data_IF_779828293460
#
_entry.id   IF_779828293460
#
_cell.length_a   1.000
_cell.length_b   1.000
_cell.length_c   1.000
_cell.angle_alpha   90.00
_cell.angle_beta   90.00
_cell.angle_gamma   90.00
#
_symmetry.space_group_name_H-M   'P 1'
#
loop_
_entity.id
_entity.type
_entity.pdbx_description
1 polymer ?
#
# COMPACT_ATOMS: atom_id res chain seq x y z
N UNK A 1 -12.63 -10.12 17.14
CA UNK A 1 -12.28 -9.15 16.64
C UNK A 1 -11.11 -7.97 17.06
N UNK A 2 -10.03 -8.11 16.94
CA UNK A 2 -8.72 -7.33 17.28
C UNK A 2 -8.97 -6.25 16.56
N UNK A 3 -7.86 -5.28 17.23
CA UNK A 3 -8.23 -3.48 16.93
C UNK A 3 -7.49 -3.49 15.03
N UNK A 4 -6.22 -4.51 14.80
CA UNK A 4 -6.26 -4.49 13.40
C UNK A 4 -7.89 -4.39 12.47
N UNK A 5 -8.14 -6.14 12.72
CA UNK A 5 -9.10 -6.58 12.29
C UNK A 5 -10.48 -5.38 12.05
N UNK A 6 -10.59 -4.47 13.14
CA UNK A 6 -11.63 -3.74 13.22
C UNK A 6 -11.59 -2.75 11.97
N UNK A 7 -9.93 -1.71 12.47
CA UNK A 7 -9.35 -1.06 11.51
C UNK A 7 -9.59 -1.33 9.36
N UNK A 8 -9.41 -2.39 9.51
CA UNK A 8 -8.71 -3.52 8.10
C UNK A 8 -11.14 -4.07 7.80
N UNK A 9 -11.78 -3.65 8.18
CA UNK A 9 -13.06 -4.40 7.84
C UNK A 9 -12.80 -5.87 8.03
N UNK A 10 -12.01 -6.43 8.56
CA UNK A 10 -11.99 -7.96 9.29
C UNK A 10 -11.49 -9.05 8.08
N UNK A 11 -10.79 -7.85 6.82
CA UNK A 11 -9.89 -8.57 5.90
C UNK A 11 -8.73 -8.90 6.38
N UNK A 12 -8.52 -9.88 5.20
CA UNK A 12 -7.17 -10.96 5.46
C UNK A 12 -6.57 -10.19 4.21
N UNK A 13 -5.21 -9.62 5.44
CA UNK A 13 -4.28 -9.19 4.63
C UNK A 13 -2.96 -10.00 3.51
N UNK A 14 -2.34 -9.22 2.49
CA UNK A 14 -1.96 -9.53 1.38
C UNK A 14 -0.28 -8.86 1.75
N UNK A 15 0.50 -10.24 1.90
CA UNK A 15 1.76 -9.41 2.49
C UNK A 15 2.87 -9.57 1.32
N UNK A 16 3.54 -8.72 1.29
CA UNK A 16 4.59 -7.76 0.75
C UNK A 16 5.92 -8.24 1.21
N UNK A 17 6.46 -8.48 0.14
CA UNK A 17 8.35 -8.23 0.68
C UNK A 17 8.95 -7.50 -0.40
N UNK A 18 10.37 -6.97 -0.41
CA UNK A 18 11.13 -7.14 -1.12
C UNK A 18 11.34 -8.57 -2.88
N UNK A 19 11.70 -9.22 -1.88
CA UNK A 19 11.43 -10.60 -3.27
C UNK A 19 10.28 -11.06 -3.86
N UNK A 20 9.29 -10.06 -3.76
CA UNK A 20 8.22 -10.39 -4.51
C UNK A 20 8.04 -9.08 -5.47
N UNK A 21 8.35 -8.51 -5.33
CA UNK A 21 9.10 -7.58 -6.83
C UNK A 21 7.89 -6.59 -7.04
N UNK A 22 7.32 -6.06 -7.80
CA UNK A 22 6.00 -5.37 -8.31
C UNK A 22 4.94 -6.13 -8.08
N UNK A 23 3.91 -5.69 -7.57
CA UNK A 23 2.80 -6.60 -7.59
C UNK A 23 1.47 -5.30 -7.83
N UNK A 24 0.97 -5.47 -8.76
CA UNK A 24 0.16 -4.79 -9.21
C UNK A 24 -1.11 -5.73 -9.90
N UNK A 25 -2.42 -5.53 -10.84
CA UNK A 25 -3.57 -5.84 -11.10
C UNK A 25 -4.72 -6.16 -9.53
N UNK A 26 -4.19 -5.09 -8.61
CA UNK A 26 -4.78 -5.80 -7.26
C UNK A 26 -5.51 -4.12 -6.82
N UNK A 27 -6.23 -3.64 -6.01
CA UNK A 27 -6.83 -2.24 -5.25
C UNK A 27 -6.38 -3.08 -3.85
N UNK A 28 -5.56 -2.29 -3.23
CA UNK A 28 -5.28 -1.84 -2.09
C UNK A 28 -5.81 -0.93 -1.40
N UNK A 29 -6.37 -1.00 -0.35
CA UNK A 29 -7.27 0.32 0.67
C UNK A 29 -6.47 1.06 1.97
N UNK A 30 -5.40 -0.39 2.16
CA UNK A 30 -4.52 0.22 3.18
C UNK A 30 -3.40 -0.30 3.16
N UNK A 31 -2.32 -0.17 3.25
CA UNK A 31 -0.97 -0.47 3.46
C UNK A 31 -0.53 -0.32 4.71
N UNK A 32 0.42 -1.62 6.02
CA UNK A 32 0.78 -1.57 6.83
C UNK A 32 1.94 -1.86 6.93
N UNK A 33 2.83 -1.06 7.21
CA UNK A 33 4.52 -1.34 7.40
C UNK A 33 4.29 -2.67 8.35
N UNK A 34 5.21 -3.57 8.38
CA UNK A 34 5.55 -4.89 9.22
C UNK A 34 6.68 -4.48 9.98
N UNK A 35 7.04 -4.12 9.36
CA UNK A 35 8.66 -3.45 9.61
C UNK A 35 8.99 -2.55 9.42
N UNK A 36 10.62 -1.63 9.55
CA UNK A 36 10.71 -0.44 8.45
C UNK A 36 10.69 -0.30 7.24
N UNK A 37 10.37 0.01 6.58
CA UNK A 37 9.73 -0.29 5.03
C UNK A 37 10.07 0.96 4.16
N UNK A 38 11.05 0.51 3.23
CA UNK A 38 11.24 1.44 1.82
C UNK A 38 10.31 0.83 0.86
N UNK A 39 10.12 1.36 -0.38
CA UNK A 39 9.20 1.57 -1.34
C UNK A 39 9.99 1.88 -2.82
N UNK A 40 10.00 0.73 -3.62
CA UNK A 40 10.78 1.31 -4.78
C UNK A 40 9.50 1.86 -6.08
N UNK A 41 8.31 1.54 -5.98
CA UNK A 41 7.07 1.99 -6.49
C UNK A 41 5.89 1.81 -5.48
N UNK A 42 5.15 2.80 -5.32
CA UNK A 42 3.77 2.95 -5.38
C UNK A 42 3.31 4.31 -6.10
N UNK A 43 2.35 3.57 -6.47
CA UNK A 43 0.99 3.94 -7.60
C UNK A 43 -0.33 3.96 -6.67
N UNK A 44 -1.20 4.78 -7.34
CA UNK A 44 -2.70 4.83 -7.26
C UNK A 44 -3.58 5.00 -8.21
N UNK A 45 -4.79 4.55 -8.29
CA UNK A 45 -5.60 5.54 -8.84
C UNK A 45 -7.22 5.20 -8.26
N UNK A 46 -7.86 5.52 -9.35
CA UNK A 46 -9.59 5.76 -9.01
C UNK A 46 -10.25 4.22 -9.57
N UNK A 47 -9.62 3.12 -10.34
CA UNK A 47 -9.91 2.12 -10.72
C UNK A 47 -10.61 2.14 -11.99
N UNK A 48 -11.03 4.00 -12.49
CA UNK A 48 -11.59 3.82 -13.52
C UNK A 48 -10.66 3.92 -14.78
N UNK A 49 -11.03 2.92 -15.83
CA UNK A 49 -10.14 2.72 -17.16
C UNK A 49 -9.68 4.81 -17.85
N UNK A 50 -9.83 5.47 -17.63
CA UNK A 50 -9.22 6.67 -17.82
C UNK A 50 -8.50 7.31 -16.93
N UNK A 51 -8.50 6.85 -15.69
CA UNK A 51 -7.51 7.20 -14.46
C UNK A 51 -6.48 7.34 -14.81
N UNK A 52 -5.46 8.40 -14.25
CA UNK A 52 -4.52 8.70 -14.12
C UNK A 52 -3.73 8.12 -13.15
N UNK A 53 -2.45 7.51 -13.72
CA UNK A 53 -1.69 6.62 -12.24
C UNK A 53 -1.35 8.18 -11.24
N UNK A 54 -1.37 8.00 -10.46
CA UNK A 54 -0.51 8.75 -9.12
C UNK A 54 0.31 8.21 -8.49
N UNK A 55 1.72 9.01 -8.27
CA UNK A 55 3.27 8.04 -7.54
C UNK A 55 2.78 9.12 -6.21
N UNK A 56 1.95 7.97 -5.47
CA UNK A 56 2.13 7.86 -4.33
C UNK A 56 3.30 8.04 -3.39
N UNK A 57 4.51 7.79 -3.94
CA UNK A 57 5.62 8.34 -3.30
C UNK A 57 6.39 9.83 -3.08
N UNK A 58 5.51 10.09 -4.21
CA UNK A 58 5.74 11.74 -4.19
C UNK A 58 4.92 12.20 -3.75
N UNK A 59 3.21 12.24 -3.83
CA UNK A 59 2.54 12.54 -3.45
C UNK A 59 2.65 12.38 -2.06
N UNK A 60 3.14 11.42 -0.98
CA UNK A 60 3.23 11.21 -0.12
C UNK A 60 4.46 11.56 0.35
N UNK A 61 5.11 12.53 -0.11
CA UNK A 61 6.88 13.13 0.20
C UNK A 61 7.49 11.05 0.73
N UNK A 62 7.44 10.35 0.39
CA UNK A 62 8.51 9.53 0.78
C UNK A 62 9.04 8.95 0.26
N UNK A 63 9.79 9.47 -0.78
CA UNK A 63 10.81 9.30 -1.85
C UNK A 63 11.95 8.70 -0.64
N UNK A 64 12.55 7.92 -0.64
CA UNK A 64 14.16 7.82 -0.12
C UNK A 64 13.61 8.02 1.84
N UNK A 65 12.53 7.53 1.80
CA UNK A 65 11.89 7.44 3.12
C UNK A 65 12.25 6.13 3.54
N UNK A 66 12.39 5.93 5.20
CA UNK A 66 11.92 5.10 5.78
C UNK A 66 10.66 4.62 6.27
N UNK A 67 9.56 4.06 6.56
CA UNK A 67 8.48 3.88 6.53
C UNK A 67 8.21 2.99 8.21
N UNK A 68 8.14 3.43 8.87
CA UNK A 68 8.24 3.07 10.79
C UNK A 68 7.08 1.72 10.56
N UNK A 69 7.78 0.73 11.22
CA UNK A 69 6.54 -0.27 11.40
C UNK A 69 5.08 0.45 12.16
N UNK A 70 4.26 -0.36 11.87
CA UNK A 70 2.55 -0.27 12.30
C UNK A 70 1.62 0.70 11.99
N UNK A 71 2.30 1.95 11.05
CA UNK A 71 2.26 3.43 11.16
C UNK A 71 1.06 2.73 9.16
N UNK A 72 -0.10 2.85 9.58
CA UNK A 72 -0.78 2.54 8.17
C UNK A 72 -0.88 3.66 7.13
N UNK A 73 -0.97 3.61 6.01
CA UNK A 73 -0.78 4.47 4.54
C UNK A 73 -2.04 3.72 4.15
N UNK A 74 -2.50 4.84 3.57
CA UNK A 74 -3.81 4.99 2.19
C UNK A 74 -3.57 6.23 1.66
N UNK A 75 -4.30 5.64 0.45
CA UNK A 75 -4.02 6.79 -0.69
C UNK A 75 -5.23 7.67 -0.76
N UNK A 76 -5.69 8.86 -1.21
CA UNK A 76 -6.08 9.77 -1.07
C UNK A 76 -7.75 9.49 -1.78
N UNK A 77 -8.68 10.07 -1.10
CA UNK A 77 -10.43 10.10 -1.52
C UNK A 77 -10.70 8.71 -1.83
N UNK A 78 -11.04 8.55 -3.01
CA UNK A 78 -11.87 7.33 -3.39
C UNK A 78 -10.34 6.49 -4.28
N UNK A 79 -9.10 7.04 -4.66
CA UNK A 79 -8.13 6.19 -5.28
C UNK A 79 -7.65 4.46 -4.26
N UNK A 80 -7.37 3.93 -5.32
CA UNK A 80 -7.00 2.25 -4.42
C UNK A 80 -5.12 2.63 -4.91
N UNK A 81 -4.53 1.69 -3.91
CA UNK A 81 -2.90 1.48 -4.51
C UNK A 81 -3.17 0.06 -5.35
N UNK A 82 -2.65 0.24 -6.65
CA UNK A 82 -2.49 -0.31 -7.63
C UNK A 82 -1.15 -1.24 -8.07
N UNK A 83 -0.12 -0.20 -7.70
CA UNK A 83 1.06 -0.64 -7.57
C UNK A 83 1.85 -0.71 -6.38
N UNK A 84 2.43 -1.90 -5.76
CA UNK A 84 3.03 -1.75 -4.94
C UNK A 84 4.25 -2.56 -4.68
N UNK A 85 5.40 -2.26 -4.88
CA UNK A 85 6.99 -2.70 -4.97
C UNK A 85 7.96 -2.24 -3.79
N UNK A 86 7.87 -3.26 -2.90
CA UNK A 86 8.61 -2.79 -1.67
C UNK A 86 9.88 -2.99 -2.14
N UNK A 87 10.81 -2.06 -1.62
CA UNK A 87 12.46 -2.19 -2.26
C UNK A 87 13.10 -2.92 -0.51
N UNK A 88 12.46 -2.44 0.52
CA UNK A 88 13.09 -3.47 1.86
C UNK A 88 11.76 -3.13 2.86
N UNK A 89 12.18 -4.30 3.48
CA UNK A 89 11.34 -4.60 4.68
C UNK A 89 9.97 -5.50 4.50
N UNK A 90 8.96 -5.11 4.77
CA UNK A 90 7.90 -6.09 4.54
C UNK A 90 6.36 -5.21 5.03
N UNK A 91 5.12 -5.89 3.94
CA UNK A 91 4.12 -4.86 4.73
C UNK A 91 3.18 -5.93 4.58
N UNK A 92 2.15 -5.71 5.39
CA UNK A 92 0.49 -6.02 5.38
C UNK A 92 -0.38 -5.45 4.22
N UNK A 93 -1.27 -5.63 3.24
CA UNK A 93 -1.78 -4.90 2.06
C UNK A 93 -3.42 -5.40 2.29
N UNK A 94 -4.29 -4.51 2.04
CA UNK A 94 -5.77 -4.77 2.49
C UNK A 94 -6.73 -4.70 1.11
N UNK A 95 -7.41 -5.56 0.56
CA UNK A 95 -7.62 -5.35 -0.58
C UNK A 95 -8.98 -4.67 -0.22
N UNK A 96 -9.39 -3.58 -1.43
CA UNK A 96 -10.86 -3.18 -1.70
C UNK A 96 -11.41 -4.52 -1.90
N UNK A 97 -12.82 -4.19 -2.02
CA UNK A 97 -13.82 -5.22 -2.11
C UNK A 97 -14.06 -4.74 -3.99
#
# INVERSE_FOLDING_TARGET
MNDLQKLTGGRRPFFINAADGPIDNKRFYLIVPLENTTFTALESNTGTISATMIDEKEAMNINSKTLTAGIPINCDGEAYFTLVHVATGSVAAYEAF
#
